data_IF_090261945982
#
_entry.id   IF_090261945982
#
_cell.length_a   1.000
_cell.length_b   1.000
_cell.length_c   1.000
_cell.angle_alpha   90.00
_cell.angle_beta   90.00
_cell.angle_gamma   90.00
#
_symmetry.space_group_name_H-M   'P 1'
#
loop_
_entity.id
_entity.type
_entity.pdbx_description
1 polymer ?
#
# COMPACT_ATOMS: atom_id res chain seq x y z
N UNK A 1 -13.86 -13.39 -20.03
CA UNK A 1 -12.89 -13.37 -21.37
C UNK A 1 -12.09 -15.06 -20.44
N UNK A 2 -12.09 -16.07 -21.29
CA UNK A 2 -11.42 -16.87 -21.44
C UNK A 2 -10.46 -17.12 -22.06
N UNK A 3 -8.84 -17.12 -21.45
CA UNK A 3 -7.87 -17.43 -21.87
C UNK A 3 -7.28 -19.14 -21.62
N UNK A 4 -7.20 -19.39 -23.16
CA UNK A 4 -7.04 -20.69 -23.11
C UNK A 4 -5.23 -20.89 -22.38
N UNK A 5 -5.37 -22.44 -21.75
CA UNK A 5 -4.54 -22.49 -21.39
C UNK A 5 -2.78 -22.77 -22.17
N UNK A 6 -2.85 -22.85 -23.41
CA UNK A 6 -2.29 -23.33 -24.57
C UNK A 6 -1.84 -21.76 -24.57
N UNK A 7 -2.47 -20.97 -24.59
CA UNK A 7 -1.63 -19.36 -25.37
C UNK A 7 -1.23 -18.48 -23.79
N UNK A 8 -1.33 -19.29 -22.55
CA UNK A 8 -0.40 -18.85 -21.02
C UNK A 8 0.23 -19.45 -21.54
N UNK A 9 0.79 -20.59 -21.62
CA UNK A 9 2.05 -21.80 -21.92
C UNK A 9 2.89 -20.89 -23.25
N UNK A 10 2.77 -20.59 -24.49
CA UNK A 10 3.21 -19.85 -24.82
C UNK A 10 3.91 -18.63 -24.74
N UNK A 11 3.25 -17.93 -23.63
CA UNK A 11 3.28 -16.96 -23.17
C UNK A 11 4.23 -16.93 -22.06
N UNK A 12 4.55 -18.07 -21.27
CA UNK A 12 5.65 -18.41 -20.34
C UNK A 12 7.12 -18.52 -20.95
N UNK A 13 6.66 -19.43 -22.49
CA UNK A 13 7.74 -19.78 -22.82
C UNK A 13 8.62 -18.49 -23.50
N UNK A 14 7.96 -17.40 -24.46
CA UNK A 14 8.52 -15.93 -24.57
C UNK A 14 8.71 -14.91 -23.52
N UNK A 15 8.59 -15.06 -21.86
CA UNK A 15 8.86 -14.80 -20.89
C UNK A 15 10.24 -14.99 -20.61
N UNK A 16 10.85 -15.92 -20.63
CA UNK A 16 11.56 -17.07 -20.60
C UNK A 16 12.44 -16.93 -21.16
N UNK A 17 12.65 -16.69 -22.74
CA UNK A 17 13.30 -16.26 -24.02
C UNK A 17 13.61 -14.95 -23.29
N UNK A 18 12.96 -13.76 -23.10
CA UNK A 18 13.61 -12.83 -22.88
C UNK A 18 14.35 -12.52 -21.30
N UNK A 19 14.10 -12.99 -20.47
CA UNK A 19 14.77 -13.72 -19.93
C UNK A 19 16.16 -13.90 -19.17
N UNK A 20 16.26 -14.51 -20.51
CA UNK A 20 17.50 -15.26 -20.90
C UNK A 20 18.38 -14.34 -21.86
N UNK A 21 17.64 -13.24 -22.75
CA UNK A 21 18.23 -12.51 -23.42
C UNK A 21 18.38 -11.36 -22.29
N UNK A 22 18.10 -10.73 -21.24
CA UNK A 22 18.06 -9.88 -20.99
C UNK A 22 19.54 -9.31 -19.91
N UNK A 23 19.88 -8.23 -20.46
CA UNK A 23 21.50 -7.89 -20.69
C UNK A 23 21.63 -7.41 -19.03
N UNK A 24 20.68 -6.98 -18.46
CA UNK A 24 20.17 -6.38 -17.03
C UNK A 24 19.44 -6.91 -15.91
N UNK A 25 20.08 -7.61 -14.73
CA UNK A 25 19.75 -8.34 -13.87
C UNK A 25 18.14 -7.93 -13.58
N UNK A 26 18.03 -6.52 -13.55
CA UNK A 26 16.49 -6.32 -12.71
C UNK A 26 15.49 -6.55 -14.20
N UNK A 27 15.95 -6.44 -15.30
CA UNK A 27 14.82 -6.80 -16.22
C UNK A 27 14.65 -8.49 -16.04
N UNK A 28 15.89 -9.04 -16.26
CA UNK A 28 15.77 -10.75 -15.73
C UNK A 28 14.75 -10.99 -14.77
N UNK A 29 14.79 -10.26 -13.84
CA UNK A 29 13.62 -10.81 -12.46
C UNK A 29 12.89 -10.13 -12.95
N UNK A 30 11.95 -8.76 -13.45
CA UNK A 30 10.87 -8.64 -13.65
C UNK A 30 10.23 -9.66 -15.10
N UNK A 31 10.90 -10.08 -16.12
CA UNK A 31 10.58 -11.27 -16.94
C UNK A 31 9.80 -12.48 -16.27
N UNK A 32 11.00 -13.24 -15.04
CA UNK A 32 10.88 -14.03 -14.07
C UNK A 32 9.85 -13.77 -12.96
N UNK A 33 9.37 -12.90 -12.81
CA UNK A 33 8.55 -11.89 -11.81
C UNK A 33 7.04 -12.38 -13.13
N UNK A 34 6.59 -12.02 -14.02
CA UNK A 34 5.83 -12.43 -15.18
C UNK A 34 5.46 -14.04 -15.29
N UNK A 35 6.42 -14.86 -15.57
CA UNK A 35 6.86 -16.10 -15.69
C UNK A 35 5.39 -16.79 -14.04
N UNK A 36 6.04 -16.43 -13.18
CA UNK A 36 5.92 -17.05 -11.55
C UNK A 36 3.93 -16.19 -12.09
N UNK A 37 3.78 -15.23 -12.76
CA UNK A 37 2.25 -14.72 -12.45
C UNK A 37 1.33 -15.48 -13.10
N UNK A 38 2.17 -15.79 -14.27
CA UNK A 38 1.41 -16.72 -15.24
C UNK A 38 0.77 -17.86 -15.04
N UNK A 39 1.90 -18.55 -14.42
CA UNK A 39 1.89 -20.14 -13.32
C UNK A 39 0.02 -19.58 -12.48
N UNK A 40 0.21 -18.95 -11.50
CA UNK A 40 -0.37 -18.43 -10.58
C UNK A 40 -1.79 -18.51 -10.95
N UNK A 41 -2.18 -17.55 -12.43
CA UNK A 41 -3.28 -17.53 -13.02
C UNK A 41 -3.71 -18.93 -13.78
N UNK A 42 -2.45 -19.82 -13.85
CA UNK A 42 -3.19 -21.00 -14.48
C UNK A 42 -3.03 -22.16 -13.42
N UNK A 43 -2.69 -21.68 -12.25
CA UNK A 43 -3.37 -22.72 -11.17
C UNK A 43 -4.33 -22.31 -10.04
N UNK A 44 -4.67 -20.68 -10.17
CA UNK A 44 -5.94 -20.12 -9.47
C UNK A 44 -7.18 -21.52 -9.68
N UNK A 45 -7.45 -21.60 -8.90
CA UNK A 45 -9.11 -22.57 -8.72
C UNK A 45 -9.86 -21.58 -9.47
N UNK A 46 -10.60 -21.93 -11.08
CA UNK A 46 -11.07 -20.74 -11.75
C UNK A 46 -13.16 -20.75 -10.54
N UNK A 47 -12.74 -19.97 -9.27
CA UNK A 47 -13.80 -19.88 -8.65
C UNK A 47 -14.65 -18.81 -9.76
N UNK A 48 -15.58 -19.18 -10.33
CA UNK A 48 -16.78 -18.42 -10.87
C UNK A 48 -16.63 -16.88 -10.40
N UNK A 49 -16.40 -15.80 -11.02
CA UNK A 49 -16.76 -14.75 -10.18
C UNK A 49 -17.85 -14.68 -9.84
N UNK A 50 -18.82 -14.96 -8.72
CA UNK A 50 -19.47 -14.58 -8.18
C UNK A 50 -19.06 -12.82 -8.56
N UNK A 51 -19.61 -11.86 -8.55
CA UNK A 51 -19.86 -10.46 -8.46
C UNK A 51 -20.73 -10.57 -7.14
N UNK A 52 -19.84 -10.69 -6.26
CA UNK A 52 -20.65 -9.99 -4.78
C UNK A 52 -20.55 -8.34 -5.50
N UNK A 53 -21.91 -8.64 -5.26
CA UNK A 53 -23.08 -7.38 -5.77
C UNK A 53 -22.49 -6.19 -4.74
N UNK A 54 -22.41 -5.14 -5.46
CA UNK A 54 -21.74 -3.76 -4.48
C UNK A 54 -22.77 -3.74 -3.07
N UNK A 55 -21.98 -3.39 -2.20
CA UNK A 55 -22.76 -3.21 -1.19
C UNK A 55 -23.07 -2.05 -1.17
N UNK A 56 -24.03 -1.51 -0.64
CA UNK A 56 -25.07 -0.27 -0.88
C UNK A 56 -24.44 0.60 -0.30
N UNK A 57 -24.31 2.06 -0.63
CA UNK A 57 -24.12 2.57 0.20
C UNK A 57 -24.58 2.94 1.89
N UNK A 58 -23.35 3.16 2.88
CA UNK A 58 -24.08 3.66 3.90
C UNK A 58 -24.56 4.89 4.28
N UNK A 59 -25.61 5.14 4.94
CA UNK A 59 -26.38 6.57 4.77
C UNK A 59 -25.67 7.32 5.55
N UNK A 60 -26.14 8.87 5.70
CA UNK A 60 -25.11 9.85 6.81
C UNK A 60 -25.58 9.65 7.96
N UNK A 61 -24.11 9.16 8.50
CA UNK A 61 -24.25 9.25 9.93
C UNK A 61 -24.36 10.79 10.76
N UNK A 62 -25.35 11.38 10.99
CA UNK A 62 -25.77 12.55 11.59
C UNK A 62 -24.88 13.02 12.67
N UNK A 63 -23.68 13.71 13.07
CA UNK A 63 -22.99 13.60 13.96
C UNK A 63 -22.85 15.36 14.36
N UNK A 64 -24.31 15.37 14.95
CA UNK A 64 -24.11 16.98 15.59
C UNK A 64 -23.07 16.97 16.77
N UNK A 65 -22.37 18.13 16.46
CA UNK A 65 -21.30 18.57 16.99
C UNK A 65 -21.47 20.18 16.74
N UNK A 66 -20.94 20.84 17.96
CA UNK A 66 -21.56 22.42 17.65
C UNK A 66 -20.23 22.78 16.54
N UNK A 67 -19.76 23.67 15.08
CA UNK A 67 -19.39 24.77 14.57
C UNK A 67 -18.50 25.25 15.92
N UNK A 68 -17.14 25.46 15.91
CA UNK A 68 -16.25 26.57 16.07
C UNK A 68 -15.47 26.63 15.18
N UNK A 69 -15.46 27.41 14.13
CA UNK A 69 -14.66 27.83 12.76
C UNK A 69 -13.63 28.67 13.75
N UNK A 70 -12.44 27.86 12.87
CA UNK A 70 -11.37 28.45 12.85
C UNK A 70 -11.28 30.01 12.33
N UNK A 71 -10.89 31.15 13.30
CA UNK A 71 -9.77 31.85 12.37
C UNK A 71 -9.29 32.39 13.53
N UNK A 72 -8.27 32.36 13.47
CA UNK A 72 -6.57 33.20 13.38
C UNK A 72 -5.93 33.75 14.85
N UNK A 73 -5.03 33.34 15.21
CA UNK A 73 -3.93 34.23 15.79
C UNK A 73 -3.71 33.97 16.94
N UNK A 74 -2.96 33.46 17.47
CA UNK A 74 -1.93 33.72 19.04
C UNK A 74 -2.34 34.79 20.09
N UNK A 75 -2.48 34.55 20.89
CA UNK A 75 -1.87 35.10 22.20
C UNK A 75 -2.01 34.73 23.56
N UNK A 76 -1.84 33.56 24.68
CA UNK A 76 -1.70 33.97 25.95
C UNK A 76 -2.71 34.27 26.55
N UNK A 77 -2.79 33.41 28.29
CA UNK A 77 -3.28 33.38 29.18
C UNK A 77 -5.09 32.95 29.38
N UNK A 78 -5.24 32.39 30.32
CA UNK A 78 -4.55 32.48 31.57
C UNK A 78 -5.36 31.27 32.65
N UNK A 79 -4.47 30.47 33.70
CA UNK A 79 -4.54 29.97 34.96
C UNK A 79 -6.21 29.08 34.78
N UNK A 80 -6.29 27.97 35.56
CA UNK A 80 -6.02 27.65 36.72
C UNK A 80 -5.94 25.93 36.79
N UNK A 81 -4.65 25.75 37.51
CA UNK A 81 -4.77 25.05 38.36
C UNK A 81 -4.01 23.45 38.12
N UNK A 82 -2.41 23.09 38.59
CA UNK A 82 -2.32 21.38 38.34
C UNK A 82 -0.93 21.45 38.04
N UNK A 83 0.05 21.68 38.19
CA UNK A 83 1.47 21.69 38.85
C UNK A 83 2.28 20.83 37.22
N UNK A 84 3.58 21.38 37.28
CA UNK A 84 4.30 20.73 35.99
C UNK A 84 4.83 19.88 36.43
N UNK A 85 5.31 18.92 35.01
CA UNK A 85 6.69 18.38 35.18
C UNK A 85 7.45 18.58 34.11
N UNK A 86 8.81 19.13 34.57
CA UNK A 86 10.03 18.76 33.26
C UNK A 86 9.98 18.30 32.44
N UNK A 87 9.81 18.99 30.88
CA UNK A 87 10.49 17.83 29.79
C UNK A 87 11.87 17.99 29.41
N UNK A 88 12.86 17.23 30.07
CA UNK A 88 14.35 16.99 29.93
C UNK A 88 14.19 16.62 29.01
N UNK A 89 14.25 17.16 27.58
CA UNK A 89 14.41 16.76 25.69
C UNK A 89 16.37 16.05 26.24
N UNK A 90 15.99 15.51 26.71
CA UNK A 90 17.53 14.53 26.49
C UNK A 90 17.35 13.48 25.81
N UNK A 91 16.84 13.01 24.87
CA UNK A 91 16.66 11.98 23.63
C UNK A 91 17.05 12.44 22.44
N UNK A 92 18.14 13.26 21.85
CA UNK A 92 18.48 13.40 20.92
C UNK A 92 20.17 12.03 21.22
N UNK A 93 19.64 10.71 21.10
CA UNK A 93 21.24 9.68 20.95
C UNK A 93 21.90 10.21 19.95
N UNK A 94 22.66 10.56 19.45
CA UNK A 94 23.26 10.43 18.23
C UNK A 94 24.01 9.08 18.10
N UNK A 95 23.40 8.65 17.42
CA UNK A 95 23.83 6.75 16.96
C UNK A 95 24.85 7.35 15.67
N UNK A 96 26.19 6.77 16.44
CA UNK A 96 26.80 6.29 16.30
C UNK A 96 26.92 4.99 14.76
N UNK A 97 26.88 6.49 13.69
CA UNK A 97 28.13 5.62 12.24
C UNK A 97 29.02 6.74 12.18
N UNK A 98 29.99 6.58 12.77
CA UNK A 98 31.25 6.99 12.29
C UNK A 98 31.55 6.13 10.97
N UNK A 99 32.08 6.99 9.97
CA UNK A 99 32.45 6.19 8.39
C UNK A 99 33.35 7.59 8.33
#
# INVERSE_FOLDING_TARGET
MTIPFAAVVAKIEDELRKAKAADDPQRMREHVAAVRALCDLMLEPTAQLQLSAPAAPAGPLVISGPISVGSGLSLGGVSATGRSPDIDDEANGESLLDF
#
